data_IF_157076985611
#
_entry.id   IF_157076985611
#
_cell.length_a   1.000
_cell.length_b   1.000
_cell.length_c   1.000
_cell.angle_alpha   90.00
_cell.angle_beta   90.00
_cell.angle_gamma   90.00
#
_symmetry.space_group_name_H-M   'P 1'
#
loop_
_entity.id
_entity.type
_entity.pdbx_description
1 polymer ?
#
# COMPACT_ATOMS: atom_id res chain seq x y z
N UNK A 1 1.93 87.58 10.53
CA UNK A 1 1.63 87.72 11.87
C UNK A 1 1.16 86.24 12.52
N UNK A 2 1.16 85.53 13.53
CA UNK A 2 2.65 85.38 14.18
C UNK A 2 2.69 84.22 14.51
N UNK A 3 3.87 83.86 14.79
CA UNK A 3 4.69 82.71 15.32
C UNK A 3 4.62 82.64 16.65
N UNK A 4 4.61 81.67 17.43
CA UNK A 4 5.00 81.37 18.49
C UNK A 4 4.05 80.67 19.34
N UNK A 5 4.08 79.70 19.90
CA UNK A 5 4.98 79.10 21.26
C UNK A 5 5.04 77.72 21.20
N UNK A 6 6.49 77.38 21.96
CA UNK A 6 6.55 76.28 22.57
C UNK A 6 5.62 76.06 23.85
N UNK A 7 5.81 74.81 24.20
CA UNK A 7 6.14 74.19 25.81
C UNK A 7 5.07 72.92 25.90
N UNK A 8 5.46 71.32 26.04
CA UNK A 8 6.25 71.21 27.01
C UNK A 8 4.69 70.05 28.19
N UNK A 9 5.17 68.83 27.98
CA UNK A 9 4.52 67.83 29.06
C UNK A 9 3.45 67.42 29.80
N UNK A 10 3.25 66.00 29.40
CA UNK A 10 2.49 65.27 29.85
C UNK A 10 1.05 65.37 30.91
N UNK A 11 0.14 64.53 31.28
CA UNK A 11 0.31 62.98 31.42
C UNK A 11 -1.12 62.33 30.53
N UNK A 12 -1.28 61.03 29.91
CA UNK A 12 -2.48 60.50 29.79
C UNK A 12 -2.04 58.97 29.42
N UNK A 13 -2.51 58.83 30.47
CA UNK A 13 -2.97 57.07 30.56
C UNK A 13 -4.12 56.69 29.75
N UNK A 14 -3.94 55.65 29.26
CA UNK A 14 -5.42 54.90 28.94
C UNK A 14 -5.67 54.83 27.38
N UNK A 15 -5.58 53.02 27.30
CA UNK A 15 -6.54 52.06 26.06
C UNK A 15 -6.04 52.39 24.88
N UNK A 16 -5.15 51.38 24.29
CA UNK A 16 -5.78 50.11 23.08
C UNK A 16 -4.35 49.76 22.13
N UNK A 17 -4.34 48.56 22.14
CA UNK A 17 -4.38 47.24 22.21
C UNK A 17 -3.56 46.26 21.63
N UNK A 18 -3.55 45.37 22.51
CA UNK A 18 -2.63 44.45 22.28
C UNK A 18 -1.63 44.25 20.84
N UNK A 19 -0.65 43.99 21.25
CA UNK A 19 0.71 43.39 19.85
C UNK A 19 1.61 43.28 21.26
N UNK A 20 1.55 41.88 21.83
CA UNK A 20 2.43 40.45 22.18
C UNK A 20 1.74 39.24 22.16
N UNK A 21 2.00 38.26 21.60
CA UNK A 21 3.36 37.20 22.05
C UNK A 21 3.55 36.61 20.68
N UNK A 22 4.18 35.85 19.72
CA UNK A 22 5.21 34.96 20.41
C UNK A 22 6.64 34.83 19.34
N UNK A 23 7.62 35.29 20.20
CA UNK A 23 9.04 35.08 20.19
C UNK A 23 9.46 34.78 21.41
N UNK A 24 9.60 33.83 21.38
CA UNK A 24 11.32 32.96 22.65
C UNK A 24 9.80 32.19 23.42
N UNK A 25 10.19 30.77 23.22
CA UNK A 25 10.33 29.74 23.75
C UNK A 25 11.32 28.48 23.92
N UNK A 26 12.46 28.95 23.36
CA UNK A 26 13.65 27.61 23.33
C UNK A 26 14.17 27.89 24.85
N UNK A 27 13.11 27.38 25.70
CA UNK A 27 14.07 27.21 27.32
C UNK A 27 14.96 26.03 27.23
N UNK A 28 16.17 27.07 26.58
CA UNK A 28 17.75 26.47 26.95
C UNK A 28 17.52 25.80 28.70
N UNK A 29 17.47 24.45 28.79
CA UNK A 29 17.63 24.07 29.94
C UNK A 29 19.31 24.04 30.07
N UNK A 30 20.25 24.44 30.49
CA UNK A 30 21.52 24.14 30.83
C UNK A 30 21.45 23.54 32.29
N UNK A 31 21.79 22.39 32.46
CA UNK A 31 22.24 21.88 33.69
C UNK A 31 22.93 22.96 34.78
N UNK A 32 22.54 23.22 35.58
CA UNK A 32 22.78 24.03 36.47
C UNK A 32 24.07 23.60 37.61
N UNK A 33 24.28 22.27 37.94
CA UNK A 33 25.11 21.78 38.85
C UNK A 33 25.78 20.81 38.34
N UNK A 34 26.82 20.63 37.83
CA UNK A 34 27.36 19.29 38.00
C UNK A 34 29.32 19.50 37.96
N UNK A 35 30.22 18.81 38.35
CA UNK A 35 31.47 18.69 38.91
C UNK A 35 31.96 17.88 37.50
N UNK A 36 33.21 18.45 37.62
CA UNK A 36 33.84 17.84 36.44
C UNK A 36 33.78 16.32 36.10
N UNK A 37 33.37 15.35 36.58
CA UNK A 37 32.76 14.10 36.55
C UNK A 37 31.53 13.42 35.70
N UNK A 38 30.71 14.66 35.47
CA UNK A 38 29.52 14.88 34.92
C UNK A 38 29.60 15.27 33.61
N UNK A 39 30.52 16.16 33.46
CA UNK A 39 30.83 16.00 31.70
C UNK A 39 30.79 15.26 31.29
N UNK A 40 31.52 13.67 30.92
CA UNK A 40 31.64 13.04 30.91
C UNK A 40 30.21 12.30 30.15
N UNK A 41 29.57 12.08 31.54
CA UNK A 41 28.36 11.70 31.10
C UNK A 41 27.33 12.24 30.29
N UNK A 42 27.35 13.58 30.46
CA UNK A 42 26.10 14.76 30.37
C UNK A 42 27.17 15.49 28.76
N UNK A 43 27.80 15.35 28.23
CA UNK A 43 28.56 15.87 27.05
C UNK A 43 28.99 13.67 26.39
N UNK A 44 30.29 13.88 26.99
CA UNK A 44 30.68 13.10 26.42
C UNK A 44 30.59 11.50 26.17
N UNK A 45 29.41 10.98 26.63
CA UNK A 45 28.54 9.77 26.63
C UNK A 45 28.10 9.80 25.52
N UNK A 46 26.89 11.39 25.66
CA UNK A 46 25.91 11.13 24.89
C UNK A 46 26.53 11.16 23.13
N UNK A 47 27.59 11.79 23.01
CA UNK A 47 28.20 12.11 21.95
C UNK A 47 29.13 10.76 21.19
N UNK A 48 29.40 9.77 22.46
CA UNK A 48 30.43 8.63 21.95
C UNK A 48 29.66 7.27 22.16
N UNK A 49 28.54 6.98 22.61
CA UNK A 49 27.44 5.96 23.26
C UNK A 49 26.10 5.71 22.66
N UNK A 50 25.74 7.15 22.70
CA UNK A 50 24.14 7.49 22.16
C UNK A 50 24.36 7.34 20.73
N UNK A 51 24.92 7.13 19.99
CA UNK A 51 25.45 7.30 18.34
C UNK A 51 24.43 7.86 17.86
N UNK A 52 24.42 8.51 16.54
CA UNK A 52 23.86 8.89 15.83
C UNK A 52 22.40 10.02 16.05
N UNK A 53 22.11 9.99 16.94
CA UNK A 53 21.28 10.97 17.82
C UNK A 53 21.55 11.36 18.95
N UNK A 54 21.32 12.87 19.01
CA UNK A 54 22.01 14.04 20.32
C UNK A 54 20.65 13.82 21.29
N UNK A 55 21.33 13.16 22.30
CA UNK A 55 20.26 12.76 23.38
C UNK A 55 20.81 14.00 24.56
N UNK A 56 19.61 14.65 25.05
CA UNK A 56 20.11 15.58 26.21
C UNK A 56 19.84 15.20 27.62
N UNK A 57 20.39 15.20 28.58
CA UNK A 57 20.06 14.91 29.99
C UNK A 57 18.92 16.10 30.39
N UNK A 58 17.95 15.38 31.18
CA UNK A 58 16.88 16.43 31.97
C UNK A 58 16.75 15.62 33.73
N UNK A 59 16.75 17.01 34.23
CA UNK A 59 16.21 16.50 35.90
C UNK A 59 15.21 16.38 36.05
N UNK A 60 14.42 16.48 35.34
CA UNK A 60 12.51 16.66 35.14
C UNK A 60 12.44 15.19 34.80
N UNK A 61 11.79 14.56 36.30
CA UNK A 61 11.22 12.54 35.73
C UNK A 61 9.66 13.14 34.95
N UNK A 62 10.02 13.03 33.86
CA UNK A 62 9.09 12.45 32.71
C UNK A 62 8.54 11.61 31.69
N UNK A 63 7.47 10.94 31.78
CA UNK A 63 7.34 9.92 30.75
C UNK A 63 6.34 10.44 29.46
N UNK A 64 6.80 10.11 28.76
CA UNK A 64 5.94 11.19 27.82
C UNK A 64 4.92 10.34 27.35
N UNK A 65 3.67 10.77 27.69
CA UNK A 65 2.10 9.78 27.29
C UNK A 65 2.55 9.61 25.86
N UNK A 66 2.23 8.68 25.17
CA UNK A 66 2.04 8.34 23.22
C UNK A 66 0.45 9.26 22.84
N UNK A 67 -0.35 9.59 24.34
CA UNK A 67 -1.78 10.03 24.01
C UNK A 67 -1.53 12.01 23.94
N UNK A 68 -0.90 12.11 24.31
CA UNK A 68 -0.28 13.50 24.36
C UNK A 68 0.48 14.10 23.27
N UNK A 69 1.44 12.80 22.19
CA UNK A 69 2.05 13.45 21.81
C UNK A 69 1.26 13.61 20.63
N UNK A 70 1.88 14.39 19.45
CA UNK A 70 0.98 15.10 18.02
C UNK A 70 1.59 13.79 16.98
N UNK A 71 0.32 13.37 16.03
CA UNK A 71 0.15 12.50 15.47
C UNK A 71 0.76 13.14 14.14
N UNK A 72 0.88 11.76 13.16
CA UNK A 72 1.64 12.23 11.61
C UNK A 72 0.57 12.57 11.05
N UNK A 73 0.50 13.63 10.01
CA UNK A 73 -0.55 14.01 9.42
C UNK A 73 -0.64 13.55 8.38
N UNK A 74 -2.44 13.10 7.57
CA UNK A 74 -2.83 12.86 6.50
C UNK A 74 -2.03 13.54 5.03
N UNK A 75 -1.31 13.46 4.34
CA UNK A 75 -0.95 14.18 3.24
C UNK A 75 -1.65 13.93 2.29
N UNK A 76 -2.78 15.15 1.54
CA UNK A 76 -3.79 14.98 0.40
C UNK A 76 -3.46 16.05 -0.11
N UNK A 77 -3.56 16.08 -1.41
CA UNK A 77 -3.61 16.92 -2.80
C UNK A 77 -4.95 17.53 -2.82
N UNK A 78 -5.78 17.04 -3.44
CA UNK A 78 -7.22 17.29 -3.81
C UNK A 78 -7.99 16.92 -2.86
N UNK A 79 -9.52 18.39 -2.60
CA UNK A 79 -10.42 17.72 -1.84
C UNK A 79 -10.99 16.44 -2.76
N UNK A 80 -12.42 16.36 -1.71
CA UNK A 80 -13.84 15.69 -2.26
C UNK A 80 -13.99 15.94 -3.69
N UNK A 81 -14.08 17.38 -4.13
CA UNK A 81 -14.38 17.63 -5.35
C UNK A 81 -13.45 18.25 -6.13
N UNK A 82 -12.26 17.60 -5.97
CA UNK A 82 -11.48 17.23 -7.37
C UNK A 82 -10.64 18.66 -7.33
N UNK A 83 -10.66 19.37 -6.44
CA UNK A 83 -9.80 21.04 -6.81
C UNK A 83 -8.56 20.78 -5.84
N UNK A 84 -7.37 21.17 -6.04
CA UNK A 84 -5.98 21.09 -5.87
C UNK A 84 -6.28 22.34 -4.72
N UNK A 85 -6.01 21.15 -3.35
CA UNK A 85 -5.40 22.48 -2.15
C UNK A 85 -4.41 22.92 -1.90
N UNK A 86 -3.01 23.04 -2.55
CA UNK A 86 -2.30 23.64 -2.61
C UNK A 86 -1.65 23.42 -4.11
N UNK A 87 -1.68 24.12 -5.14
CA UNK A 87 -1.35 24.27 -6.27
C UNK A 87 0.57 23.62 -6.24
N UNK A 88 1.25 24.22 -5.42
CA UNK A 88 2.57 23.49 -5.17
C UNK A 88 2.75 22.08 -5.59
N UNK A 89 1.52 21.52 -4.98
CA UNK A 89 1.41 19.74 -5.20
C UNK A 89 1.02 18.85 -6.75
N UNK A 90 0.40 20.02 -7.20
CA UNK A 90 -0.12 19.38 -8.78
C UNK A 90 1.39 19.20 -9.58
N UNK A 91 1.41 17.42 -9.80
CA UNK A 91 2.35 17.18 -10.66
C UNK A 91 2.59 17.13 -12.14
N UNK A 92 1.86 18.20 -12.28
CA UNK A 92 1.69 18.54 -13.76
C UNK A 92 1.60 17.09 -14.28
N UNK A 93 0.48 16.30 -14.25
CA UNK A 93 0.51 14.69 -15.04
C UNK A 93 -0.04 15.19 -16.34
N UNK A 94 0.53 14.59 -17.37
CA UNK A 94 0.32 14.31 -18.70
C UNK A 94 -1.38 13.45 -18.76
N UNK A 95 -1.76 14.61 -19.51
CA UNK A 95 -3.36 13.95 -20.13
C UNK A 95 -3.56 12.32 -20.02
N UNK A 96 -2.65 12.05 -21.03
CA UNK A 96 -2.35 9.87 -21.06
C UNK A 96 -1.86 9.69 -19.84
N UNK A 97 -1.17 10.05 -19.06
CA UNK A 97 -0.65 9.09 -17.30
C UNK A 97 -1.85 9.15 -16.74
N UNK A 98 -2.53 10.41 -16.41
CA UNK A 98 -3.97 10.61 -15.69
C UNK A 98 -4.97 9.80 -16.12
N UNK A 99 -5.62 9.65 -17.70
CA UNK A 99 -6.43 9.05 -18.34
C UNK A 99 -6.17 7.63 -17.91
N UNK A 100 -4.71 7.02 -18.19
CA UNK A 100 -3.82 5.70 -17.97
C UNK A 100 -4.18 5.07 -16.47
N UNK A 101 -4.28 6.20 -15.74
CA UNK A 101 -4.68 6.02 -14.17
C UNK A 101 -6.13 5.52 -14.24
N UNK A 102 -6.96 6.62 -14.40
CA UNK A 102 -8.17 6.20 -14.15
C UNK A 102 -9.11 5.25 -15.31
N UNK A 103 -8.60 4.98 -16.14
CA UNK A 103 -9.13 3.54 -16.86
C UNK A 103 -8.79 2.27 -16.18
N UNK A 104 -7.60 2.12 -15.45
CA UNK A 104 -7.34 1.17 -14.74
C UNK A 104 -7.97 1.50 -13.48
N UNK A 105 -8.39 2.00 -12.56
CA UNK A 105 -8.83 2.45 -11.44
C UNK A 105 -10.64 1.39 -11.94
N UNK A 106 -11.33 2.29 -13.30
CA UNK A 106 -12.44 1.70 -13.77
C UNK A 106 -12.39 0.40 -13.95
N UNK A 107 -11.12 -0.60 -14.77
CA UNK A 107 -11.26 -1.59 -14.99
C UNK A 107 -11.34 -2.54 -13.81
N UNK A 108 -10.30 -2.34 -12.79
CA UNK A 108 -10.14 -3.31 -11.65
C UNK A 108 -11.70 -3.35 -10.95
N UNK A 109 -12.64 -2.05 -10.75
CA UNK A 109 -13.77 -2.14 -10.57
C UNK A 109 -14.65 -3.04 -11.58
N UNK A 110 -14.62 -3.02 -11.93
CA UNK A 110 -15.46 -3.50 -13.38
C UNK A 110 -15.00 -5.28 -13.33
N UNK A 111 -13.87 -5.60 -12.81
CA UNK A 111 -12.96 -6.84 -12.81
C UNK A 111 -13.60 -7.47 -11.66
N UNK A 112 -13.95 -6.74 -10.89
CA UNK A 112 -13.89 -7.43 -9.28
C UNK A 112 -15.34 -7.50 -9.53
N UNK A 113 -16.48 -6.94 -9.62
CA UNK A 113 -17.93 -7.30 -10.11
C UNK A 113 -18.29 -8.59 -10.49
N UNK A 114 -17.59 -8.51 -11.56
CA UNK A 114 -17.54 -10.35 -12.26
C UNK A 114 -17.62 -11.26 -11.77
N UNK A 115 -15.62 -11.08 -10.87
CA UNK A 115 -14.99 -11.77 -10.20
C UNK A 115 -15.85 -12.53 -9.12
N UNK A 116 -16.36 -11.54 -8.13
CA UNK A 116 -16.91 -11.70 -7.25
C UNK A 116 -18.11 -12.64 -7.73
N UNK A 117 -19.22 -11.96 -8.55
CA UNK A 117 -20.56 -12.73 -8.79
C UNK A 117 -20.07 -14.17 -9.15
N UNK A 118 -18.98 -14.08 -10.01
CA UNK A 118 -18.82 -15.64 -10.55
C UNK A 118 -18.15 -16.82 -9.28
N UNK A 119 -17.99 -15.98 -8.25
CA UNK A 119 -17.75 -16.53 -7.38
C UNK A 119 -18.52 -17.12 -6.67
N UNK A 120 -19.94 -16.30 -6.00
CA UNK A 120 -20.88 -16.50 -5.96
C UNK A 120 -21.94 -17.84 -6.83
N UNK A 121 -21.32 -17.90 -7.95
CA UNK A 121 -21.76 -18.95 -8.74
C UNK A 121 -21.49 -20.23 -8.38
N UNK A 122 -20.05 -20.07 -7.66
CA UNK A 122 -19.39 -21.42 -7.55
C UNK A 122 -18.26 -21.49 -8.65
N UNK A 123 -18.38 -20.89 -9.88
CA UNK A 123 -17.46 -20.87 -11.37
C UNK A 123 -16.03 -20.77 -10.86
N UNK A 124 -15.81 -20.06 -9.29
CA UNK A 124 -14.35 -19.72 -8.90
C UNK A 124 -14.56 -20.44 -7.41
N UNK A 125 -13.34 -20.63 -6.84
CA UNK A 125 -13.22 -20.54 -5.19
C UNK A 125 -13.68 -20.04 -4.37
N UNK A 126 -12.74 -18.55 -4.73
CA UNK A 126 -12.63 -17.75 -3.91
C UNK A 126 -12.19 -16.68 -4.76
N UNK A 127 -12.33 -15.71 -3.99
CA UNK A 127 -12.06 -14.11 -4.33
C UNK A 127 -12.27 -12.97 -3.74
N UNK A 128 -11.33 -11.85 -3.74
CA UNK A 128 -11.82 -10.55 -3.19
C UNK A 128 -11.30 -9.87 -3.92
N UNK A 129 -12.61 -8.67 -3.69
CA UNK A 129 -12.74 -7.52 -3.87
C UNK A 129 -11.57 -6.18 -3.66
N UNK A 130 -10.90 -5.18 -4.92
CA UNK A 130 -10.19 -3.75 -4.46
C UNK A 130 -11.14 -2.82 -4.17
N UNK A 131 -12.20 -2.56 -3.98
CA UNK A 131 -13.54 -1.65 -4.08
C UNK A 131 -12.77 -0.39 -2.40
N UNK A 132 -12.51 0.39 -2.86
CA UNK A 132 -12.02 1.36 -1.48
C UNK A 132 -10.67 1.40 -1.96
N UNK A 133 -9.68 0.82 -2.53
CA UNK A 133 -8.26 0.21 -2.71
C UNK A 133 -7.25 1.34 -3.90
N UNK A 134 -8.16 1.36 -4.80
CA UNK A 134 -8.08 1.21 -6.55
C UNK A 134 -6.80 2.58 -6.54
N UNK A 135 -7.05 3.79 -5.57
CA UNK A 135 -6.53 4.99 -5.50
C UNK A 135 -4.95 4.75 -5.19
N UNK A 136 -4.63 3.57 -3.80
CA UNK A 136 -3.64 3.53 -3.00
C UNK A 136 -2.72 2.72 -4.14
N UNK A 137 -3.42 1.75 -4.89
CA UNK A 137 -2.68 0.75 -5.75
C UNK A 137 -2.50 1.15 -7.14
N UNK A 138 -3.15 1.54 -7.74
CA UNK A 138 -2.66 2.35 -8.66
C UNK A 138 -2.27 3.82 -8.93
N UNK A 139 -2.12 4.48 -8.07
CA UNK A 139 -0.87 5.79 -7.52
C UNK A 139 0.16 5.32 -7.25
N UNK A 140 0.35 4.29 -6.57
CA UNK A 140 1.54 3.49 -6.33
C UNK A 140 2.51 2.92 -7.22
N UNK A 141 1.65 2.06 -8.04
CA UNK A 141 2.17 1.68 -9.29
C UNK A 141 3.32 2.60 -10.30
N UNK A 142 1.72 3.57 -10.61
CA UNK A 142 2.40 4.52 -11.31
C UNK A 142 3.68 5.79 -10.81
N UNK A 143 4.01 5.45 -9.79
CA UNK A 143 4.82 6.62 -8.96
C UNK A 143 6.35 5.69 -9.08
N UNK A 144 6.47 4.46 -9.28
CA UNK A 144 7.31 3.39 -9.36
C UNK A 144 8.21 3.40 -10.93
N UNK A 145 9.48 2.94 -11.36
CA UNK A 145 9.73 2.28 -12.48
C UNK A 145 8.88 0.91 -12.85
N UNK A 146 8.60 0.68 -14.18
CA UNK A 146 8.36 -0.56 -14.62
C UNK A 146 9.21 -1.41 -13.91
N UNK A 147 10.58 -1.47 -14.12
CA UNK A 147 11.52 -2.66 -13.74
C UNK A 147 11.81 -2.54 -12.01
N UNK A 148 11.31 -1.82 -11.10
CA UNK A 148 11.05 -1.56 -9.63
C UNK A 148 10.22 -3.24 -9.19
N UNK A 149 10.84 -3.83 -7.95
CA UNK A 149 9.93 -5.08 -7.70
C UNK A 149 9.67 -4.79 -6.80
N UNK A 150 7.75 -5.61 -7.39
CA UNK A 150 6.75 -5.43 -6.92
C UNK A 150 6.67 -6.93 -5.58
N UNK A 151 6.18 -6.59 -4.16
CA UNK A 151 6.09 -8.09 -3.50
C UNK A 151 4.46 -7.41 -2.53
N UNK A 152 3.67 -8.75 -3.04
CA UNK A 152 2.28 -7.66 -2.39
C UNK A 152 1.58 -8.66 -1.45
N UNK A 153 0.41 -8.19 -0.85
CA UNK A 153 -0.14 -9.46 -0.09
C UNK A 153 -0.88 -9.99 -0.90
N UNK A 154 -2.28 -9.72 -1.17
CA UNK A 154 -3.39 -10.10 -1.96
C UNK A 154 -4.46 -8.96 -2.36
N UNK A 155 -4.26 -7.74 -1.99
CA UNK A 155 -5.33 -6.87 -2.28
C UNK A 155 -4.49 -5.54 -3.77
N UNK A 156 -3.26 -6.08 -4.18
CA UNK A 156 -2.93 -5.13 -5.34
C UNK A 156 -2.87 -5.67 -6.73
N UNK A 157 -3.84 -6.03 -7.11
CA UNK A 157 -4.37 -6.96 -8.16
C UNK A 157 -4.14 -5.35 -9.53
N UNK A 158 -4.90 -4.47 -8.98
CA UNK A 158 -4.23 -2.72 -9.52
C UNK A 158 -3.08 -2.50 -10.03
N UNK A 159 -2.08 -2.79 -8.88
CA UNK A 159 -0.82 -2.43 -9.28
C UNK A 159 -0.06 -3.10 -10.53
N UNK A 160 -0.65 -4.44 -10.33
CA UNK A 160 -0.05 -5.55 -10.94
C UNK A 160 -1.10 -4.84 -12.68
N UNK A 161 -2.08 -4.66 -12.68
CA UNK A 161 -3.10 -4.16 -13.92
C UNK A 161 -2.67 -2.81 -14.64
N UNK A 162 -1.97 -2.23 -13.72
CA UNK A 162 -1.31 -0.94 -14.21
C UNK A 162 -0.09 -1.49 -14.78
N UNK A 163 0.77 -2.29 -14.41
CA UNK A 163 2.04 -2.91 -15.50
C UNK A 163 1.54 -3.08 -16.84
N UNK A 164 0.06 -3.32 -16.74
CA UNK A 164 -0.06 -4.65 -18.09
C UNK A 164 -0.54 -5.90 -18.20
N UNK A 165 -0.62 -6.43 -17.24
CA UNK A 165 -0.96 -7.30 -16.91
C UNK A 165 -2.32 -7.85 -17.94
N UNK A 166 -1.99 -9.02 -18.49
CA UNK A 166 -3.26 -9.15 -19.18
C UNK A 166 -4.61 -9.95 -18.24
N UNK A 167 -6.20 -8.74 -19.14
CA UNK A 167 -7.22 -9.54 -18.24
C UNK A 167 -7.43 -11.10 -18.17
N UNK A 168 -6.79 -11.76 -19.57
CA UNK A 168 -6.85 -12.81 -19.55
C UNK A 168 -6.10 -13.96 -18.35
N UNK A 169 -4.89 -13.25 -18.04
CA UNK A 169 -4.05 -13.67 -17.15
C UNK A 169 -4.61 -14.03 -15.74
N UNK A 170 -5.18 -12.82 -15.50
CA UNK A 170 -5.90 -12.93 -14.07
C UNK A 170 -7.20 -13.90 -14.05
N UNK A 171 -8.23 -13.95 -15.11
CA UNK A 171 -9.09 -15.16 -15.08
C UNK A 171 -8.31 -16.54 -15.07
N UNK A 172 -7.37 -16.66 -16.08
CA UNK A 172 -6.66 -18.08 -15.49
C UNK A 172 -6.41 -18.55 -14.29
N UNK A 173 -5.36 -17.22 -13.92
CA UNK A 173 -5.04 -17.32 -12.42
C UNK A 173 -6.41 -18.45 -11.14
N UNK A 174 -7.47 -17.18 -11.19
CA UNK A 174 -8.90 -17.33 -10.58
C UNK A 174 -9.31 -18.65 -10.51
N UNK A 175 -9.57 -19.06 -12.42
CA UNK A 175 -9.56 -20.42 -12.48
C UNK A 175 -8.60 -22.00 -12.38
N UNK A 176 -7.72 -21.70 -12.19
CA UNK A 176 -6.23 -22.51 -11.98
C UNK A 176 -6.89 -23.48 -12.99
N UNK A 177 -6.79 -22.54 -14.08
CA UNK A 177 -6.62 -23.59 -15.85
C UNK A 177 -5.60 -23.66 -16.48
N UNK A 178 -5.16 -24.26 -17.59
CA UNK A 178 -3.95 -24.27 -18.41
C UNK A 178 -2.79 -23.93 -18.76
N UNK A 179 -4.05 -22.22 -18.61
CA UNK A 179 -3.18 -21.11 -19.22
C UNK A 179 -2.80 -20.38 -17.83
N UNK A 180 -2.32 -20.78 -16.81
CA UNK A 180 -2.35 -20.41 -15.25
C UNK A 180 -0.88 -20.26 -15.53
N UNK A 181 -0.06 -19.52 -15.36
CA UNK A 181 1.44 -19.45 -15.69
C UNK A 181 1.68 -20.14 -13.97
N UNK A 182 0.93 -19.72 -12.77
CA UNK A 182 1.36 -20.75 -11.73
C UNK A 182 0.45 -22.27 -11.68
N UNK A 183 -0.04 -22.25 -13.00
CA UNK A 183 -0.05 -24.31 -13.49
C UNK A 183 -1.38 -24.42 -12.56
N UNK A 184 -1.93 -23.74 -11.90
CA UNK A 184 -3.32 -24.00 -10.90
C UNK A 184 -3.07 -24.49 -9.86
N UNK A 185 -1.92 -24.08 -8.95
CA UNK A 185 -1.57 -24.84 -8.05
C UNK A 185 -1.29 -24.03 -6.63
N UNK A 186 -2.24 -22.69 -6.60
CA UNK A 186 -2.39 -21.21 -5.64
C UNK A 186 -3.88 -20.90 -5.51
N UNK A 187 -4.61 -20.91 -4.57
CA UNK A 187 -5.81 -20.12 -4.60
C UNK A 187 -5.95 -19.02 -5.16
N UNK A 188 -7.27 -19.10 -6.11
CA UNK A 188 -7.37 -17.68 -6.90
C UNK A 188 -7.14 -16.60 -5.85
N UNK A 189 -6.65 -14.98 -6.95
CA UNK A 189 -6.17 -14.17 -6.49
C UNK A 189 -4.80 -14.08 -6.29
N UNK A 190 -4.22 -15.64 -5.88
CA UNK A 190 -2.72 -15.27 -5.79
C UNK A 190 -1.75 -15.06 -6.88
N UNK A 191 -1.48 -14.23 -7.67
CA UNK A 191 -0.69 -13.42 -8.75
C UNK A 191 0.29 -13.51 -8.36
N UNK A 192 1.00 -13.38 -9.93
CA UNK A 192 3.07 -13.41 -10.31
C UNK A 192 3.27 -13.32 -11.30
N UNK A 193 3.90 -12.53 -11.64
CA UNK A 193 4.63 -12.28 -12.87
C UNK A 193 5.80 -11.82 -13.28
N UNK A 194 7.21 -12.86 -13.59
CA UNK A 194 8.14 -12.49 -13.24
C UNK A 194 8.76 -11.06 -14.79
N UNK A 195 7.67 -11.18 -15.44
CA UNK A 195 7.96 -10.42 -16.85
C UNK A 195 6.95 -8.72 -15.97
N UNK A 196 6.75 -8.83 -14.82
CA UNK A 196 5.91 -7.18 -14.71
C UNK A 196 6.71 -7.17 -13.35
N UNK A 197 7.88 -8.00 -13.02
CA UNK A 197 8.45 -7.77 -11.58
C UNK A 197 7.35 -7.51 -10.35
N UNK A 198 6.83 -8.99 -10.42
CA UNK A 198 5.56 -9.15 -8.95
C UNK A 198 6.02 -10.24 -9.22
N UNK A 199 6.10 -10.65 -7.64
CA UNK A 199 6.52 -11.58 -7.11
C UNK A 199 5.65 -12.11 -6.33
N UNK A 200 5.18 -13.71 -6.66
CA UNK A 200 4.26 -14.61 -6.68
C UNK A 200 3.30 -14.43 -5.53
N UNK A 201 2.18 -14.00 -4.93
CA UNK A 201 1.37 -14.06 -3.80
C UNK A 201 1.24 -15.27 -2.79
N UNK A 202 1.76 -15.27 -1.84
CA UNK A 202 1.48 -16.40 -1.04
C UNK A 202 0.17 -15.74 0.62
N UNK A 203 -0.66 -17.00 0.77
CA UNK A 203 -1.21 -16.73 2.24
C UNK A 203 -1.06 -15.69 3.19
N UNK A 204 0.00 -16.60 3.43
CA UNK A 204 0.92 -16.47 5.17
C UNK A 204 1.19 -14.41 5.28
N UNK A 205 0.80 -13.73 5.67
CA UNK A 205 0.70 -12.36 6.71
C UNK A 205 2.15 -12.14 6.62
N UNK A 206 2.69 -10.97 6.05
CA UNK A 206 3.80 -10.30 6.36
C UNK A 206 4.91 -11.01 5.76
N UNK A 207 4.98 -12.17 5.36
CA UNK A 207 6.22 -13.15 5.22
C UNK A 207 7.18 -12.69 3.81
N UNK A 208 6.13 -11.97 3.02
CA UNK A 208 6.75 -11.21 1.44
C UNK A 208 7.63 -10.05 2.44
N UNK A 209 7.80 -9.26 3.78
CA UNK A 209 8.13 -7.87 4.15
C UNK A 209 9.59 -8.34 4.13
N UNK A 210 10.39 -9.40 5.14
CA UNK A 210 11.63 -9.44 5.11
C UNK A 210 12.51 -10.26 3.60
N UNK A 211 11.53 -10.79 3.12
CA UNK A 211 11.87 -10.88 1.32
C UNK A 211 12.22 -9.92 0.80
N UNK A 212 11.41 -8.87 1.15
CA UNK A 212 11.69 -7.34 0.06
C UNK A 212 12.78 -7.06 0.37
N UNK A 213 13.09 -6.86 1.82
CA UNK A 213 14.11 -6.50 1.96
C UNK A 213 15.28 -6.80 1.29
N UNK A 214 15.78 -8.07 1.43
CA UNK A 214 16.35 -9.05 1.09
C UNK A 214 17.10 -8.89 -0.80
N UNK A 215 15.60 -9.22 -1.21
CA UNK A 215 15.73 -8.72 -2.54
C UNK A 215 16.16 -6.90 -2.90
N UNK A 216 15.84 -6.03 -2.21
CA UNK A 216 16.52 -4.71 -1.98
C UNK A 216 17.63 -4.97 -1.60
N UNK A 217 18.43 -5.25 -0.64
CA UNK A 217 20.03 -5.46 -0.06
C UNK A 217 20.38 -5.84 -1.53
N UNK A 218 19.84 -7.27 -2.35
CA UNK A 218 20.91 -7.37 -3.35
C UNK A 218 20.97 -6.13 -4.68
N UNK A 219 19.64 -5.89 -4.75
CA UNK A 219 19.70 -4.53 -5.51
C UNK A 219 20.83 -3.71 -5.28
N UNK A 220 21.06 -3.06 -3.96
CA UNK A 220 21.65 -2.20 -3.64
C UNK A 220 23.04 -2.64 -3.80
N UNK A 221 23.81 -4.18 -3.42
CA UNK A 221 24.75 -4.27 -3.59
C UNK A 221 25.43 -4.73 -5.32
N UNK A 222 24.38 -4.44 -6.42
CA UNK A 222 24.33 -4.34 -7.89
C UNK A 222 24.57 -2.84 -8.27
N UNK A 223 24.10 -2.15 -7.56
CA UNK A 223 24.36 -0.62 -7.61
C UNK A 223 23.52 -0.22 -9.15
N UNK A 224 22.12 -1.04 -8.86
CA UNK A 224 21.36 -0.93 -10.41
C UNK A 224 20.29 0.24 -10.15
N UNK A 225 20.32 0.38 -8.61
CA UNK A 225 19.41 2.20 -8.70
C UNK A 225 17.55 1.58 -8.73
N UNK A 226 17.15 0.49 -8.61
CA UNK A 226 16.17 -0.71 -8.70
C UNK A 226 16.10 -0.02 -7.00
N UNK A 227 14.46 -0.12 -7.18
CA UNK A 227 13.88 -0.43 -5.79
C UNK A 227 13.14 -1.08 -5.74
N UNK A 228 12.53 -1.83 -4.28
CA UNK A 228 11.58 -2.94 -3.90
C UNK A 228 10.32 -1.92 -3.47
N UNK A 229 9.02 -2.08 -3.45
CA UNK A 229 7.84 -1.97 -2.66
C UNK A 229 7.69 -2.91 -2.33
N UNK A 230 7.34 -3.18 -0.97
CA UNK A 230 6.58 -4.28 -0.22
C UNK A 230 4.82 -3.72 0.45
N UNK A 231 3.62 -3.98 -0.27
CA UNK A 231 2.72 -3.93 0.45
C UNK A 231 2.17 -4.63 0.99
N UNK A 232 1.48 -4.04 2.37
CA UNK A 232 0.30 -5.08 3.35
C UNK A 232 -0.18 -3.91 3.94
N UNK A 233 -1.48 -4.82 4.48
CA UNK A 233 -2.26 -4.01 5.62
C UNK A 233 -1.95 -3.94 7.20
N UNK A 234 -2.57 -3.10 7.59
CA UNK A 234 -2.11 -2.75 9.34
C UNK A 234 -1.92 -4.04 10.24
N UNK A 235 -3.35 -4.76 9.32
CA UNK A 235 -3.17 -5.84 10.47
C UNK A 235 -2.17 -7.00 10.37
N UNK A 236 -1.47 -7.14 9.12
CA UNK A 236 -0.11 -8.00 9.05
C UNK A 236 1.07 -7.22 9.12
N UNK A 237 0.84 -5.55 9.75
CA UNK A 237 1.53 -4.72 10.07
C UNK A 237 1.75 -5.43 11.87
N UNK A 238 1.12 -6.20 12.49
CA UNK A 238 1.09 -7.16 13.59
C UNK A 238 1.83 -8.06 13.56
N UNK A 239 2.21 -9.03 12.67
CA UNK A 239 2.96 -9.95 12.68
C UNK A 239 4.35 -9.57 12.79
N UNK A 240 5.33 -10.26 13.51
CA UNK A 240 6.90 -10.40 13.58
C UNK A 240 7.36 -10.30 12.30
N UNK A 241 7.45 -10.33 11.59
CA UNK A 241 7.81 -10.51 10.24
C UNK A 241 8.05 -8.94 9.99
N UNK A 242 7.15 -8.10 9.93
CA UNK A 242 6.90 -6.78 9.77
C UNK A 242 8.02 -5.90 10.66
N UNK A 243 8.35 -6.09 12.15
CA UNK A 243 9.06 -5.67 13.01
C UNK A 243 10.19 -6.10 12.53
N UNK A 244 10.51 -7.33 12.31
CA UNK A 244 12.00 -8.20 11.24
C UNK A 244 12.63 -7.58 10.39
N UNK A 245 11.43 -7.31 9.55
CA UNK A 245 11.67 -6.31 7.73
C UNK A 245 12.35 -4.60 7.87
N UNK A 246 11.05 -3.86 9.22
CA UNK A 246 11.61 -2.40 9.16
C UNK A 246 12.63 -2.68 9.60
N UNK A 247 13.41 -3.18 10.88
CA UNK A 247 14.50 -3.03 11.42
C UNK A 247 15.88 -3.74 10.44
N UNK A 248 15.80 -4.22 9.85
CA UNK A 248 16.55 -5.19 8.89
C UNK A 248 17.04 -4.06 7.81
N UNK A 249 15.89 -3.50 7.33
CA UNK A 249 15.94 -2.36 6.26
C UNK A 249 16.61 -1.30 6.33
N UNK A 250 15.83 -0.94 8.12
CA UNK A 250 16.81 0.54 8.37
C UNK A 250 18.82 -0.07 8.57
N UNK A 251 18.70 -1.16 9.54
CA UNK A 251 20.15 -0.93 9.83
C UNK A 251 20.93 -1.47 8.61
N UNK A 252 20.81 -2.44 7.60
CA UNK A 252 21.05 -2.66 6.14
C UNK A 252 20.99 -1.62 5.38
N UNK A 253 20.31 -0.58 5.65
CA UNK A 253 20.36 0.56 4.54
C UNK A 253 19.65 0.04 3.56
N UNK A 254 18.49 -0.59 2.98
CA UNK A 254 17.96 -1.36 2.18
C UNK A 254 17.44 -0.15 0.96
N UNK A 255 16.98 -0.39 -0.16
CA UNK A 255 16.12 0.75 -1.17
C UNK A 255 14.77 0.38 -0.96
N UNK A 256 13.86 0.26 -0.13
CA UNK A 256 12.78 -0.16 -0.30
C UNK A 256 11.25 0.48 0.34
N UNK A 257 10.52 0.44 0.10
CA UNK A 257 9.43 1.13 0.27
C UNK A 257 8.43 0.11 0.81
N UNK A 258 7.74 0.77 2.38
CA UNK A 258 7.28 -0.19 3.18
C UNK A 258 5.85 0.66 2.51
N UNK A 259 4.87 -0.34 1.92
CA UNK A 259 3.02 1.04 1.49
C UNK A 259 2.80 -0.15 2.19
N UNK A 260 1.85 0.50 3.50
CA UNK A 260 0.96 -0.08 4.32
C UNK A 260 -0.53 0.47 3.69
N UNK A 261 -1.36 -0.70 3.71
CA UNK A 261 -3.10 0.37 2.86
C UNK A 261 -3.47 -0.20 4.37
N UNK A 262 -3.78 1.35 4.94
CA UNK A 262 -4.86 0.99 6.47
C UNK A 262 -5.96 0.98 6.19
N UNK A 263 -7.15 0.00 5.98
CA UNK A 263 -8.06 0.04 5.98
C UNK A 263 -8.98 0.24 7.19
N UNK A 264 -8.43 -0.01 8.29
CA UNK A 264 -9.15 0.18 9.45
C UNK A 264 -9.53 -1.06 9.92
N UNK A 265 -9.49 -2.65 9.25
CA UNK A 265 -9.67 -3.55 9.77
C UNK A 265 -9.01 -4.91 9.20
N UNK A 266 -8.64 -6.16 9.96
CA UNK A 266 -7.95 -6.70 9.60
C UNK A 266 -9.32 -8.08 9.66
N UNK A 267 -10.40 -8.51 8.66
CA UNK A 267 -11.15 -9.69 8.89
C UNK A 267 -12.06 -8.63 9.33
N UNK A 268 -12.60 -9.43 10.58
CA UNK A 268 -13.46 -8.29 11.53
C UNK A 268 -13.01 -7.58 12.30
N UNK A 269 -11.17 -7.46 13.06
CA UNK A 269 -10.80 -6.91 14.23
C UNK A 269 -10.74 -5.54 13.41
N UNK A 270 -11.36 -4.23 14.37
CA UNK A 270 -10.72 -2.87 13.96
C UNK A 270 -9.50 -2.48 14.18
N UNK A 271 -9.34 -1.47 13.82
CA UNK A 271 -7.97 -1.28 14.30
C UNK A 271 -7.44 -0.41 15.37
N UNK A 272 -8.38 -0.18 16.15
CA UNK A 272 -8.70 0.45 17.68
C UNK A 272 -8.64 -0.94 18.83
N UNK A 273 -8.70 -2.53 18.32
CA UNK A 273 -8.31 -3.69 18.40
C UNK A 273 -7.08 -4.18 18.10
N UNK A 274 -6.23 -3.68 17.33
CA UNK A 274 -5.20 -3.82 16.38
C UNK A 274 -3.97 -3.77 16.96
N UNK A 275 -3.94 -2.10 17.12
CA UNK A 275 -2.59 -1.41 17.79
C UNK A 275 -2.98 -0.26 18.91
N UNK A 276 -2.22 0.29 19.62
CA UNK A 276 -2.88 1.93 20.40
C UNK A 276 -1.77 2.90 20.17
N UNK A 277 -1.06 2.71 18.87
CA UNK A 277 -0.01 3.67 18.88
C UNK A 277 -0.62 4.50 17.61
N UNK A 278 -0.04 5.09 17.09
CA UNK A 278 -0.74 6.30 16.13
C UNK A 278 -0.41 5.38 14.46
N UNK A 279 -1.24 4.55 14.72
CA UNK A 279 -1.20 3.80 13.17
C UNK A 279 -0.02 3.10 13.30
N UNK A 280 0.56 3.01 11.84
CA UNK A 280 1.63 2.36 11.23
C UNK A 280 2.78 3.31 11.32
N UNK A 281 2.66 4.60 10.39
CA UNK A 281 3.80 5.76 10.75
C UNK A 281 4.31 5.91 11.88
N UNK A 282 3.52 6.16 12.60
CA UNK A 282 4.15 6.11 14.34
C UNK A 282 5.32 5.27 14.36
N UNK A 283 5.49 3.87 14.12
CA UNK A 283 6.05 3.03 14.49
C UNK A 283 7.78 2.90 13.79
N UNK A 284 7.62 3.58 12.55
CA UNK A 284 8.85 3.98 11.64
C UNK A 284 10.07 4.79 12.71
N UNK A 285 9.89 5.47 13.34
CA UNK A 285 11.04 6.65 14.08
C UNK A 285 11.52 5.73 14.95
N UNK A 286 10.61 4.55 15.13
CA UNK A 286 11.59 3.89 16.47
C UNK A 286 12.68 2.73 15.77
N UNK A 287 12.37 2.34 14.55
CA UNK A 287 13.38 2.17 13.14
C UNK A 287 14.08 2.91 12.42
N UNK A 288 14.35 4.14 12.38
CA UNK A 288 15.03 5.29 12.24
C UNK A 288 14.53 4.93 10.98
N UNK A 289 13.49 4.68 9.71
CA UNK A 289 12.80 4.79 8.89
C UNK A 289 11.93 6.35 8.54
N UNK A 290 12.21 6.56 7.22
CA UNK A 290 11.46 7.71 6.82
C UNK A 290 9.94 7.27 6.87
N UNK A 291 8.93 8.20 6.97
CA UNK A 291 7.68 8.10 7.02
C UNK A 291 6.63 8.97 6.60
N UNK A 292 5.51 8.97 5.61
CA UNK A 292 4.27 9.91 5.65
C UNK A 292 3.08 8.87 5.66
N UNK A 293 2.43 9.66 6.10
CA UNK A 293 0.65 9.28 6.15
C UNK A 293 0.06 10.00 4.98
N UNK A 294 -1.15 8.93 4.10
CA UNK A 294 -1.66 9.88 2.73
C UNK A 294 -2.33 9.41 2.61
N UNK A 295 -3.40 10.45 2.01
CA UNK A 295 -4.99 9.70 2.01
C UNK A 295 -4.99 9.10 0.55
N UNK A 296 -5.53 7.46 1.30
CA UNK A 296 -5.32 7.20 0.05
C UNK A 296 -6.21 6.80 -1.25
N UNK A 297 -7.20 7.77 -1.01
CA UNK A 297 -8.63 7.98 -1.98
C UNK A 297 -8.18 9.28 -2.31
N UNK A 298 -6.68 9.58 -2.07
CA UNK A 298 -6.50 10.48 -2.99
C UNK A 298 -5.39 10.24 -4.02
N UNK A 299 -5.93 9.78 -5.49
CA UNK A 299 -4.46 9.01 -6.49
C UNK A 299 -3.96 9.65 -6.37
N UNK A 300 -3.76 11.48 -6.07
CA UNK A 300 -2.56 12.18 -6.23
C UNK A 300 -1.58 12.30 -5.40
N UNK A 301 -2.23 11.97 -3.98
CA UNK A 301 -0.82 12.51 -3.11
C UNK A 301 -0.45 10.90 -2.86
N UNK A 302 -1.16 9.67 -3.17
CA UNK A 302 -0.51 8.49 -3.13
C UNK A 302 0.37 8.51 -4.41
N UNK A 303 0.24 8.89 -5.45
CA UNK A 303 1.17 9.17 -6.58
C UNK A 303 2.80 10.10 -6.15
N UNK A 304 2.04 10.86 -5.33
CA UNK A 304 3.37 12.48 -5.39
C UNK A 304 4.41 11.97 -4.33
N UNK A 305 3.58 10.76 -3.41
CA UNK A 305 4.13 10.09 -1.73
C UNK A 305 5.23 9.16 -2.35
N UNK A 306 4.36 8.13 -3.47
CA UNK A 306 5.21 7.01 -3.88
C UNK A 306 6.68 7.60 -4.96
N UNK A 307 6.13 8.09 -5.17
CA UNK A 307 7.42 9.11 -6.50
C UNK A 307 8.21 9.51 -5.26
N UNK A 308 8.31 10.45 -4.44
CA UNK A 308 8.84 10.60 -3.34
C UNK A 308 9.89 9.67 -2.94
N UNK A 309 9.13 9.19 -2.04
CA UNK A 309 9.47 7.66 -1.18
C UNK A 309 10.55 6.49 -1.95
N UNK A 310 10.15 6.99 -3.44
CA UNK A 310 11.07 6.12 -4.66
C UNK A 310 12.48 6.42 -4.54
N UNK A 311 12.87 7.67 -4.72
CA UNK A 311 13.43 8.74 -4.62
C UNK A 311 14.73 8.95 -3.40
N UNK A 312 13.65 8.85 -2.09
CA UNK A 312 14.58 8.85 -1.20
C UNK A 312 15.28 6.95 -1.17
N UNK A 313 14.42 6.15 -1.17
CA UNK A 313 14.31 4.56 -1.43
C UNK A 313 16.02 4.30 -2.01
N UNK A 314 16.08 5.29 -3.15
CA UNK A 314 16.98 5.06 -4.15
C UNK A 314 18.64 5.31 -3.63
N UNK A 315 18.29 6.35 -2.60
CA UNK A 315 19.91 6.85 -2.05
C UNK A 315 19.80 6.02 -0.42
N UNK A 316 19.32 4.71 -0.41
CA UNK A 316 19.51 2.96 0.29
C UNK A 316 18.70 3.74 1.50
N UNK A 317 17.64 4.58 1.92
CA UNK A 317 17.32 4.44 3.00
C UNK A 317 15.47 4.30 2.75
N UNK A 318 14.63 3.42 3.59
CA UNK A 318 14.28 2.65 3.44
C UNK A 318 12.71 4.03 3.78
N UNK A 319 11.62 3.79 2.97
CA UNK A 319 10.64 4.82 3.73
C UNK A 319 9.12 4.28 3.63
N UNK A 320 8.35 4.25 4.95
CA UNK A 320 7.17 3.96 5.01
C UNK A 320 5.79 4.89 4.31
N UNK A 321 5.19 4.13 3.62
CA UNK A 321 3.75 5.05 3.14
C UNK A 321 2.29 4.22 4.23
N UNK A 322 1.90 5.25 4.77
CA UNK A 322 0.53 4.82 5.25
C UNK A 322 -0.69 5.10 4.22
N UNK A 323 -0.91 4.58 3.79
CA UNK A 323 -1.71 5.19 3.09
C UNK A 323 -3.68 5.13 3.60
N UNK A 324 -4.20 6.10 4.06
CA UNK A 324 -5.02 5.67 4.89
C UNK A 324 -6.58 5.53 3.81
N UNK A 325 -7.23 4.37 3.79
CA UNK A 325 -8.08 3.82 2.97
C UNK A 325 -9.33 3.39 3.84
N UNK A 326 -10.43 2.67 2.84
CA UNK A 326 -11.64 1.89 3.55
C UNK A 326 -11.90 0.95 2.88
N UNK A 327 -11.98 -0.15 3.41
CA UNK A 327 -12.78 -1.83 2.63
C UNK A 327 -14.02 -1.36 2.12
N UNK A 328 -14.46 -0.91 1.15
CA UNK A 328 -15.90 -0.50 0.77
C UNK A 328 -16.17 -2.07 0.53
N UNK A 329 -15.60 -3.18 0.52
CA UNK A 329 -16.28 -4.48 0.20
C UNK A 329 -15.96 -5.18 1.52
N UNK A 330 -16.85 -6.84 1.51
CA UNK A 330 -16.25 -7.66 2.55
C UNK A 330 -14.86 -7.67 2.04
N UNK A 331 -14.41 -8.91 3.70
CA UNK A 331 -12.74 -8.75 3.55
C UNK A 331 -12.27 -9.93 2.46
N UNK A 332 -13.31 -10.81 2.36
CA UNK A 332 -13.37 -12.12 0.80
C UNK A 332 -14.16 -12.39 1.05
N UNK A 333 -15.35 -13.09 -0.27
CA UNK A 333 -16.19 -14.13 -0.76
C UNK A 333 -16.97 -15.22 0.73
N UNK A 334 -15.42 -15.38 1.63
CA UNK A 334 -15.61 -16.08 2.33
C UNK A 334 -16.70 -14.84 3.83
N UNK A 335 -16.64 -13.90 3.54
CA UNK A 335 -17.06 -12.93 4.63
C UNK A 335 -17.85 -12.35 4.41
N UNK A 336 -18.36 -11.96 5.68
CA UNK A 336 -20.18 -10.98 5.68
C UNK A 336 -19.90 -10.03 6.59
N UNK A 337 -19.51 -8.57 6.20
CA UNK A 337 -19.12 -7.90 6.88
C UNK A 337 -19.93 -7.41 7.62
N UNK A 338 -21.33 -7.38 7.24
CA UNK A 338 -22.43 -7.06 7.79
C UNK A 338 -22.65 -6.82 9.36
N UNK A 339 -21.98 -8.17 9.74
CA UNK A 339 -21.39 -8.90 10.62
C UNK A 339 -21.13 -8.54 11.70
N UNK A 340 -20.53 -6.76 11.44
CA UNK A 340 -19.49 -6.58 12.57
C UNK A 340 -19.30 -5.27 11.72
N UNK A 341 -20.02 -4.45 10.84
CA UNK A 341 -20.09 -3.19 10.71
C UNK A 341 -21.35 -2.08 10.30
N UNK A 342 -21.47 -1.51 10.56
CA UNK A 342 -22.57 -0.62 10.33
C UNK A 342 -22.56 -0.14 8.43
N UNK A 343 -23.83 -0.30 8.17
CA UNK A 343 -24.85 -0.20 7.26
C UNK A 343 -24.36 1.75 6.89
N UNK A 344 -24.28 2.54 8.05
CA UNK A 344 -24.24 3.70 7.91
C UNK A 344 -22.61 4.33 7.04
N UNK A 345 -21.99 3.82 7.99
CA UNK A 345 -20.34 3.34 7.80
C UNK A 345 -20.13 3.22 6.25
N UNK A 346 -20.94 2.12 5.86
CA UNK A 346 -20.07 1.96 4.38
C UNK A 346 -21.04 2.98 3.24
N UNK A 347 -22.02 3.14 4.10
CA UNK A 347 -22.81 4.19 3.04
C UNK A 347 -21.85 5.26 2.47
N UNK A 348 -21.65 6.05 4.23
CA UNK A 348 -20.64 7.33 4.10
C UNK A 348 -19.25 7.04 2.94
N UNK A 349 -18.43 6.33 3.19
CA UNK A 349 -17.43 6.42 2.66
C UNK A 349 -17.78 5.93 1.22
N UNK A 350 -18.69 5.08 0.69
CA UNK A 350 -19.07 4.87 -0.66
C UNK A 350 -19.70 5.99 -1.64
N UNK A 351 -20.41 6.84 -0.81
CA UNK A 351 -20.41 8.09 -1.44
C UNK A 351 -19.92 9.41 -1.03
N UNK A 352 -19.04 9.75 -0.11
CA UNK A 352 -18.83 11.57 0.06
C UNK A 352 -17.26 10.98 -0.12
N UNK A 353 -16.55 9.80 -0.32
CA UNK A 353 -14.92 9.60 0.02
C UNK A 353 -14.64 8.46 -1.19
N UNK A 354 -15.17 8.46 -2.13
CA UNK A 354 -14.77 7.03 -3.30
C UNK A 354 -13.50 7.89 -4.41
N UNK A 355 -12.73 6.88 -4.50
CA UNK A 355 -11.11 7.25 -5.09
C UNK A 355 -11.68 7.59 -6.58
N UNK A 356 -12.47 7.27 -7.55
CA UNK A 356 -12.74 6.87 -8.47
C UNK A 356 -13.53 8.10 -9.03
N UNK A 357 -14.72 8.30 -8.05
CA UNK A 357 -15.65 9.25 -8.30
C UNK A 357 -14.33 10.69 -8.10
N UNK A 358 -13.55 10.78 -7.16
CA UNK A 358 -12.85 12.14 -6.81
C UNK A 358 -11.83 12.15 -8.14
N UNK A 359 -10.89 11.12 -8.68
CA UNK A 359 -10.07 11.29 -9.65
C UNK A 359 -11.00 11.56 -11.06
N UNK A 360 -12.23 11.24 -11.30
CA UNK A 360 -13.42 11.41 -12.34
C UNK A 360 -13.35 13.02 -12.15
N UNK A 361 -13.29 13.31 -10.87
CA UNK A 361 -13.20 14.84 -11.05
C UNK A 361 -12.87 15.89 -10.86
N UNK A 362 -11.43 15.34 -11.01
CA UNK A 362 -10.26 16.04 -11.01
C UNK A 362 -10.16 15.96 -12.68
N UNK A 363 -10.38 14.72 -13.56
CA UNK A 363 -10.00 15.30 -14.71
C UNK A 363 -11.32 15.94 -15.77
N UNK A 364 -12.74 15.72 -15.18
CA UNK A 364 -13.43 16.28 -15.73
C UNK A 364 -13.52 17.97 -15.65
N UNK A 365 -12.60 18.35 -14.06
CA UNK A 365 -12.31 19.97 -14.09
C UNK A 365 -11.03 20.34 -15.15
N UNK A 366 -10.27 19.45 -15.19
CA UNK A 366 -9.23 20.07 -16.20
C UNK A 366 -9.80 20.00 -17.83
N UNK A 367 -11.07 19.30 -18.01
CA UNK A 367 -11.78 19.49 -19.59
C UNK A 367 -10.76 18.17 -20.29
N UNK A 368 -10.46 17.01 -19.25
CA UNK A 368 -9.82 15.94 -19.60
C UNK A 368 -10.37 14.18 -20.40
N UNK A 369 -11.54 14.52 -19.60
CA UNK A 369 -12.53 13.24 -19.42
C UNK A 369 -14.23 13.51 -19.96
N UNK A 370 -14.95 12.98 -19.97
CA UNK A 370 -16.41 13.55 -20.14
C UNK A 370 -17.31 12.27 -19.55
N UNK A 371 -18.62 12.15 -19.19
CA UNK A 371 -19.19 11.55 -18.43
C UNK A 371 -19.31 10.46 -19.86
N UNK A 372 -20.08 10.94 -20.78
CA UNK A 372 -20.09 9.97 -22.01
C UNK A 372 -18.56 9.06 -22.32
N UNK A 373 -17.57 9.96 -22.09
CA UNK A 373 -16.45 8.81 -22.34
C UNK A 373 -16.29 8.06 -21.15
N UNK A 374 -16.64 7.98 -20.02
CA UNK A 374 -16.84 7.42 -18.73
C UNK A 374 -17.71 6.16 -18.86
N UNK A 375 -18.94 6.17 -19.45
CA UNK A 375 -20.16 5.39 -19.80
C UNK A 375 -19.48 4.53 -21.22
N UNK A 376 -18.82 4.59 -21.95
CA UNK A 376 -18.20 4.34 -23.26
C UNK A 376 -17.07 3.14 -22.79
N UNK A 377 -16.25 3.97 -21.85
CA UNK A 377 -14.99 2.96 -21.50
C UNK A 377 -15.54 2.25 -20.43
N UNK A 378 -16.65 2.34 -19.72
CA UNK A 378 -17.32 1.32 -18.78
C UNK A 378 -17.28 0.27 -19.36
N UNK A 379 -18.59 0.54 -20.65
CA UNK A 379 -19.44 -0.47 -21.21
C UNK A 379 -17.86 -1.19 -22.22
N UNK A 380 -17.62 -1.09 -22.39
CA UNK A 380 -16.03 -0.98 -23.29
C UNK A 380 -15.33 -2.11 -22.86
N UNK A 381 -15.00 -1.71 -21.18
CA UNK A 381 -14.40 -2.78 -20.62
C UNK A 381 -15.31 -4.07 -19.73
N UNK A 382 -16.76 -3.74 -19.68
CA UNK A 382 -17.44 -4.57 -18.76
C UNK A 382 -17.42 -5.78 -20.16
N UNK A 383 -17.44 -5.47 -21.85
CA UNK A 383 -17.80 -6.48 -22.88
C UNK A 383 -15.80 -7.50 -22.84
N UNK A 384 -15.06 -6.51 -22.31
CA UNK A 384 -13.71 -7.19 -22.50
C UNK A 384 -13.07 -8.48 -21.05
N UNK A 385 -13.45 -7.80 -20.47
CA UNK A 385 -13.39 -8.50 -18.90
C UNK A 385 -14.70 -9.76 -19.06
N UNK A 386 -15.78 -9.49 -19.80
CA UNK A 386 -16.37 -10.88 -19.87
C UNK A 386 -15.78 -10.94 -21.23
N UNK A 387 -16.30 -12.00 -22.46
CA UNK A 387 -15.42 -12.49 -23.18
C UNK A 387 -13.90 -13.04 -22.43
N UNK A 388 -13.20 -12.20 -21.82
CA UNK A 388 -11.89 -12.53 -21.07
C UNK A 388 -12.68 -13.89 -20.26
N UNK A 389 -13.03 -13.84 -19.17
CA UNK A 389 -13.76 -14.73 -18.40
C UNK A 389 -14.38 -15.39 -18.90
N UNK A 390 -14.95 -15.70 -19.73
CA UNK A 390 -16.07 -16.85 -20.60
C UNK A 390 -14.95 -17.38 -21.62
N UNK A 391 -13.81 -17.53 -22.04
CA UNK A 391 -12.61 -17.63 -22.84
C UNK A 391 -12.05 -18.68 -21.84
N UNK A 392 -11.33 -17.87 -20.49
CA UNK A 392 -11.08 -18.65 -19.35
C UNK A 392 -11.97 -19.68 -19.27
N UNK A 393 -12.85 -19.55 -19.00
CA UNK A 393 -13.72 -20.58 -18.30
C UNK A 393 -14.02 -21.99 -19.37
N UNK A 394 -13.59 -21.41 -20.45
CA UNK A 394 -13.29 -22.80 -21.70
C UNK A 394 -12.48 -23.88 -21.87
N UNK A 395 -11.28 -23.46 -20.75
CA UNK A 395 -10.22 -23.99 -20.78
C UNK A 395 -10.17 -24.96 -19.67
N UNK A 396 -9.63 -25.80 -20.04
CA UNK A 396 -9.52 -27.06 -19.16
C UNK A 396 -8.22 -26.67 -18.13
N UNK A 397 -8.49 -27.30 -16.99
CA UNK A 397 -7.14 -27.60 -16.14
C UNK A 397 -6.45 -27.73 -16.72
N UNK A 398 -4.59 -27.75 -15.72
CA UNK A 398 -3.31 -28.47 -16.36
C UNK A 398 -3.32 -30.04 -16.44
N UNK A 399 -2.51 -30.46 -16.72
CA UNK A 399 -2.79 -32.20 -16.76
C UNK A 399 -2.43 -32.47 -15.77
N UNK A 400 -3.54 -33.30 -14.69
CA UNK A 400 -3.38 -33.70 -13.41
C UNK A 400 -2.29 -34.04 -13.00
N UNK A 401 -1.22 -35.05 -13.60
CA UNK A 401 0.41 -34.99 -13.21
C UNK A 401 1.21 -33.80 -13.08
N UNK A 402 1.00 -32.88 -13.45
CA UNK A 402 1.54 -31.29 -13.33
C UNK A 402 1.68 -31.06 -12.40
N UNK A 403 0.54 -31.45 -11.34
CA UNK A 403 1.05 -30.92 -9.73
C UNK A 403 2.34 -31.38 -9.12
N UNK A 404 2.84 -32.77 -9.58
CA UNK A 404 4.44 -32.73 -8.97
C UNK A 404 5.39 -32.21 -9.86
N UNK A 405 5.10 -31.09 -10.32
CA UNK A 405 6.08 -30.33 -11.56
C UNK A 405 6.40 -28.96 -10.87
N UNK A 406 7.52 -28.62 -10.50
CA UNK A 406 8.06 -27.49 -9.92
C UNK A 406 8.25 -27.44 -8.39
N UNK A 407 7.89 -28.79 -7.82
CA UNK A 407 8.37 -28.57 -6.56
C UNK A 407 9.83 -28.69 -5.73
N UNK A 408 10.94 -29.27 -7.07
CA UNK A 408 12.08 -28.61 -7.27
C UNK A 408 12.39 -28.83 -8.60
N UNK A 409 13.66 -28.13 -9.16
CA UNK A 409 13.80 -27.71 -10.53
C UNK A 409 14.36 -28.87 -10.84
N UNK A 410 14.55 -29.75 -10.43
CA UNK A 410 14.84 -31.60 -11.19
C UNK A 410 13.83 -32.56 -10.08
N UNK A 411 12.89 -33.03 -10.56
CA UNK A 411 12.08 -34.45 -10.00
C UNK A 411 12.86 -34.81 -9.36
N UNK A 412 12.70 -35.50 -7.93
CA UNK A 412 13.82 -36.59 -7.27
C UNK A 412 12.97 -37.96 -7.85
N UNK A 413 13.89 -38.71 -7.87
CA UNK A 413 13.45 -40.35 -7.58
C UNK A 413 12.05 -40.75 -7.52
N UNK A 414 11.78 -40.00 -6.04
CA UNK A 414 10.90 -40.48 -5.16
C UNK A 414 9.48 -39.66 -5.34
N UNK A 415 9.76 -38.43 -6.11
CA UNK A 415 8.37 -37.99 -6.56
C UNK A 415 8.38 -38.55 -7.83
N UNK A 416 9.16 -38.77 -8.80
CA UNK A 416 8.72 -39.42 -10.19
C UNK A 416 8.24 -40.52 -9.74
N UNK A 417 8.36 -41.98 -8.80
CA UNK A 417 7.88 -42.54 -8.37
C UNK A 417 5.68 -42.55 -8.00
N UNK A 418 6.57 -41.65 -7.44
CA UNK A 418 4.68 -40.94 -7.12
C UNK A 418 3.87 -40.94 -7.94
N UNK A 419 4.42 -39.81 -8.49
CA UNK A 419 3.77 -39.88 -10.13
C UNK A 419 3.41 -40.91 -10.91
N UNK A 420 4.19 -41.70 -11.39
CA UNK A 420 4.23 -42.74 -11.95
C UNK A 420 2.74 -43.59 -11.57
N UNK A 421 2.71 -43.46 -9.99
CA UNK A 421 1.98 -44.08 -8.80
C UNK A 421 0.45 -43.89 -9.49
N UNK A 422 0.31 -42.44 -9.63
CA UNK A 422 -0.74 -42.19 -9.88
C UNK A 422 -1.61 -41.93 -10.92
N UNK A 423 -0.31 -41.89 -12.08
CA UNK A 423 -0.64 -42.24 -13.65
C UNK A 423 -1.20 -44.03 -13.67
N UNK A 424 -0.83 -44.61 -12.56
CA UNK A 424 -1.10 -45.85 -12.92
C UNK A 424 -2.19 -46.14 -12.43
N UNK A 425 -2.46 -45.80 -11.32
CA UNK A 425 -4.25 -45.04 -11.00
C UNK A 425 -4.84 -44.57 -11.01
N UNK A 426 -4.64 -43.84 -12.40
CA UNK A 426 -5.73 -43.11 -12.57
C UNK A 426 -5.59 -43.35 -14.16
N UNK A 427 -5.48 -44.48 -14.59
CA UNK A 427 -5.49 -45.31 -15.99
C UNK A 427 -6.26 -46.48 -15.73
N UNK A 428 -6.63 -46.86 -13.91
CA UNK A 428 -7.62 -48.12 -13.61
C UNK A 428 -8.50 -47.43 -12.73
N UNK A 429 -8.66 -46.41 -12.24
CA UNK A 429 -9.58 -45.97 -11.41
C UNK A 429 -10.33 -44.76 -12.26
N UNK A 430 -9.74 -43.83 -13.03
CA UNK A 430 -9.94 -42.59 -13.90
C UNK A 430 -11.24 -42.18 -14.12
N UNK A 431 -11.92 -43.51 -14.02
CA UNK A 431 -13.61 -43.14 -14.09
C UNK A 431 -14.17 -42.26 -13.08
N UNK A 432 -13.55 -42.57 -11.77
CA UNK A 432 -14.26 -41.85 -10.17
C UNK A 432 -13.39 -40.33 -10.01
N UNK A 433 -12.78 -40.04 -11.22
CA UNK A 433 -11.96 -38.62 -11.41
C UNK A 433 -12.76 -37.88 -12.50
N UNK A 434 -12.58 -36.33 -11.81
CA UNK A 434 -13.22 -35.06 -13.24
C UNK A 434 -12.00 -35.28 -14.27
N UNK A 435 -11.83 -36.05 -14.99
CA UNK A 435 -10.66 -36.34 -15.88
C UNK A 435 -11.14 -35.41 -17.06
N UNK A 436 -12.40 -35.05 -17.53
CA UNK A 436 -12.71 -34.64 -18.87
C UNK A 436 -12.56 -33.42 -18.49
N UNK A 437 -11.76 -32.15 -17.31
CA UNK A 437 -11.78 -31.34 -16.84
C UNK A 437 -10.62 -30.80 -16.81
N UNK A 438 -9.62 -31.95 -17.04
CA UNK A 438 -8.05 -31.49 -17.31
C UNK A 438 -7.33 -31.93 -18.30
N UNK A 439 -5.97 -31.70 -19.03
CA UNK A 439 -5.76 -31.46 -20.65
C UNK A 439 -5.33 -33.34 -20.32
N UNK A 440 -5.16 -33.68 -21.23
CA UNK A 440 -4.31 -34.86 -22.32
C UNK A 440 -4.79 -35.64 -21.55
N UNK A 441 -6.00 -36.14 -21.66
CA UNK A 441 -6.45 -37.60 -20.77
C UNK A 441 -7.70 -37.74 -21.84
#
# INVERSE_FOLDING_TARGET
MLSQFRRCFIPTSSQMSSVVVLRESLQSVILRHCSTASDFRIGEFTDKYLSHRKVEFTEKLEIPSPYQQSTIPIYRVTNSEGEFIDPNYDPDLTKELAIKMYQNMITLHQMDKILYDSQRQGRISFYMANAGEEAAQIGSAAGLRDDDLMFGQYREAGSLLYRGFPLESFMHQCYGNAKDIGGGKQMPIHYGSAKHHYVTISSPLATQLPQAVGSAYAFKRERNGRVVIAYFGEGAASEGDAHAAMNMAATLKCPVIFFCRNNGYAISTPATEQYSGDGICGRASGYGIHAIRVDGNDLIAVYNATKAAREIAERNEPVLIEAMTYRISHHSTSDDSTAYRSTEELTTWNQKDNPITRFRTVLQNKGWWSDEEDKAYREKMRKEIMSAFLNAEKIPKPHILSMFDDVYKEMPKNLQEQRNELAEHLNHYGKHYPMKDFQGI
#
